data_IF_161896093725
#
_entry.id   IF_161896093725
#
_cell.length_a   1.000
_cell.length_b   1.000
_cell.length_c   1.000
_cell.angle_alpha   90.00
_cell.angle_beta   90.00
_cell.angle_gamma   90.00
#
_symmetry.space_group_name_H-M   'P 1'
#
loop_
_entity.id
_entity.type
_entity.pdbx_description
1 polymer ?
#
# COMPACT_ATOMS: atom_id res chain seq x y z
N UNK A 1 -8.18 12.46 8.65
CA UNK A 1 -8.35 11.43 7.14
C UNK A 1 -9.44 11.78 7.17
N UNK A 2 -10.32 12.34 5.96
CA UNK A 2 -11.56 11.71 5.29
C UNK A 2 -11.91 10.62 5.51
N UNK A 3 -13.09 9.97 6.10
CA UNK A 3 -13.82 8.77 6.44
C UNK A 3 -14.45 8.58 5.32
N UNK A 4 -14.59 8.79 4.17
CA UNK A 4 -15.11 8.38 2.76
C UNK A 4 -14.31 8.19 1.60
N UNK A 5 -14.42 6.97 1.11
CA UNK A 5 -13.39 6.41 0.23
C UNK A 5 -13.63 7.19 -1.32
N UNK A 6 -12.94 7.69 -1.66
CA UNK A 6 -12.74 8.22 -2.93
C UNK A 6 -13.06 6.95 -4.04
N UNK A 7 -14.64 6.62 -4.19
CA UNK A 7 -14.67 5.63 -5.31
C UNK A 7 -14.75 5.86 -6.49
N UNK A 8 -14.77 6.92 -6.85
CA UNK A 8 -14.79 7.42 -8.27
C UNK A 8 -13.41 7.10 -8.70
N UNK A 9 -12.28 7.92 -8.06
CA UNK A 9 -10.99 7.56 -8.75
C UNK A 9 -10.51 6.17 -8.09
N UNK A 10 -10.85 5.41 -7.17
CA UNK A 10 -10.62 4.01 -7.00
C UNK A 10 -11.10 3.53 -8.46
N UNK A 11 -12.20 3.27 -9.16
CA UNK A 11 -12.66 2.44 -9.80
C UNK A 11 -12.47 3.23 -11.20
N UNK A 12 -11.40 4.86 -11.44
CA UNK A 12 -11.02 5.09 -12.36
C UNK A 12 -9.52 4.44 -12.83
N UNK A 13 -8.58 4.10 -11.74
CA UNK A 13 -7.57 3.63 -11.10
C UNK A 13 -7.54 1.86 -11.67
N UNK A 14 -8.14 1.56 -11.53
CA UNK A 14 -8.63 0.62 -11.40
C UNK A 14 -9.39 -0.03 -12.55
N UNK A 15 -9.51 0.44 -13.38
CA UNK A 15 -10.29 0.48 -14.90
C UNK A 15 -9.06 1.08 -15.75
N UNK A 16 -8.06 2.01 -15.52
CA UNK A 16 -6.80 2.17 -16.48
C UNK A 16 -6.14 1.53 -17.71
N UNK A 17 -5.94 0.00 -16.43
CA UNK A 17 -4.99 -0.48 -17.07
C UNK A 17 -5.35 -1.60 -17.37
N UNK A 18 -6.71 -2.31 -17.47
CA UNK A 18 -7.17 -4.02 -17.48
C UNK A 18 -8.75 -3.76 -18.25
N UNK A 19 -9.51 -4.63 -19.52
CA UNK A 19 -10.63 -4.79 -19.51
C UNK A 19 -11.31 -5.22 -18.91
N UNK A 20 -11.51 -5.25 -17.38
CA UNK A 20 -11.68 -6.37 -16.61
C UNK A 20 -12.80 -5.79 -16.08
N UNK A 21 -14.25 -6.37 -15.56
CA UNK A 21 -15.13 -6.58 -14.82
C UNK A 21 -15.14 -6.12 -13.25
N UNK A 22 -15.07 -4.66 -12.66
CA UNK A 22 -14.64 -4.29 -11.29
C UNK A 22 -16.09 -5.12 -10.51
N UNK A 23 -16.08 -6.03 -9.89
CA UNK A 23 -17.08 -6.34 -9.06
C UNK A 23 -17.73 -5.16 -7.99
N UNK A 24 -18.76 -5.76 -7.88
CA UNK A 24 -19.42 -4.34 -6.64
C UNK A 24 -18.79 -4.32 -5.87
N UNK A 25 -18.61 -3.07 -4.78
CA UNK A 25 -18.50 -2.80 -4.08
C UNK A 25 -16.30 -3.65 -3.96
N UNK A 26 -15.40 -4.03 -4.95
CA UNK A 26 -14.15 -4.32 -5.32
C UNK A 26 -13.49 -2.75 -4.88
N UNK A 27 -14.06 -1.76 -5.18
CA UNK A 27 -13.80 -0.73 -4.84
C UNK A 27 -12.95 0.06 -3.49
N UNK A 28 -13.86 -0.92 -2.40
CA UNK A 28 -13.76 -0.60 -0.75
C UNK A 28 -13.05 -1.39 -0.67
N UNK A 29 -12.30 -2.94 -1.01
CA UNK A 29 -11.30 -3.67 -0.82
C UNK A 29 -10.09 -3.03 -1.70
N UNK A 30 -10.06 -3.14 -2.47
CA UNK A 30 -8.93 -1.90 -2.71
C UNK A 30 -8.55 -0.81 -2.71
N UNK A 31 -9.34 0.23 -1.60
CA UNK A 31 -9.34 1.35 -0.13
C UNK A 31 -8.46 0.83 0.49
N UNK A 32 -9.22 -0.21 1.19
CA UNK A 32 -8.52 -1.00 2.52
C UNK A 32 -7.36 -1.45 2.11
N UNK A 33 -7.37 -1.96 1.42
CA UNK A 33 -5.92 -2.61 0.70
C UNK A 33 -4.89 -1.16 0.80
N UNK A 34 -4.70 -0.21 0.11
CA UNK A 34 -4.38 0.83 -0.28
C UNK A 34 -3.70 1.64 1.51
N UNK A 35 -5.08 1.69 2.43
CA UNK A 35 -4.74 2.32 3.61
C UNK A 35 -4.13 1.29 4.70
N UNK A 36 -4.18 -0.30 4.47
CA UNK A 36 -3.29 -0.88 5.14
C UNK A 36 -1.41 -0.51 4.71
N UNK A 37 -1.31 -0.51 3.43
CA UNK A 37 -0.01 -0.29 2.68
C UNK A 37 0.35 0.88 3.13
N UNK A 38 -0.58 2.19 2.86
CA UNK A 38 0.44 3.62 3.50
C UNK A 38 -0.17 3.41 4.97
N UNK A 39 -0.61 2.73 6.04
CA UNK A 39 -0.31 2.60 7.15
C UNK A 39 0.96 2.15 7.24
N UNK A 40 1.57 0.71 7.20
CA UNK A 40 2.69 -0.19 7.33
C UNK A 40 3.89 0.96 6.62
N UNK A 41 3.43 1.39 5.21
CA UNK A 41 4.57 2.08 4.86
C UNK A 41 5.11 3.61 5.75
N UNK A 42 4.00 3.84 6.43
CA UNK A 42 4.69 5.17 7.46
C UNK A 42 4.93 4.96 8.28
N UNK A 43 4.96 3.70 8.77
CA UNK A 43 5.40 2.75 10.26
C UNK A 43 6.75 2.72 10.00
N UNK A 44 7.18 1.92 8.91
CA UNK A 44 8.23 1.62 9.05
C UNK A 44 9.37 2.71 8.23
N UNK A 45 8.30 3.83 7.26
CA UNK A 45 9.30 4.85 7.24
C UNK A 45 9.74 5.76 8.44
N UNK A 46 8.94 6.22 9.43
CA UNK A 46 9.04 6.45 10.45
C UNK A 46 10.43 5.40 11.43
N UNK A 47 10.29 4.48 11.59
CA UNK A 47 11.85 3.64 12.08
C UNK A 47 12.76 4.07 11.43
N UNK A 48 12.75 3.67 9.89
CA UNK A 48 14.13 4.25 9.34
C UNK A 48 14.11 6.19 9.29
N UNK A 49 14.03 6.92 9.61
CA UNK A 49 13.73 8.19 9.93
C UNK A 49 14.69 8.19 10.92
N UNK A 50 13.97 7.60 12.46
CA UNK A 50 14.88 7.36 13.32
C UNK A 50 15.77 6.62 13.25
N UNK A 51 16.46 5.21 12.82
CA UNK A 51 17.64 5.24 12.49
C UNK A 51 18.60 5.95 11.88
N UNK A 52 18.23 6.89 11.25
CA UNK A 52 18.86 7.64 10.84
C UNK A 52 19.17 8.79 11.50
N UNK A 53 18.65 9.08 12.88
CA UNK A 53 18.27 10.39 13.15
C UNK A 53 17.92 11.80 12.53
N UNK A 54 16.83 11.17 11.97
CA UNK A 54 15.96 12.45 11.52
C UNK A 54 14.62 12.60 12.15
N UNK A 55 14.75 13.83 12.37
CA UNK A 55 13.45 14.22 13.30
C UNK A 55 11.78 13.75 12.19
N UNK A 56 11.99 14.42 10.81
CA UNK A 56 11.16 14.29 9.84
C UNK A 56 11.43 13.22 8.93
N UNK A 57 9.98 12.83 8.38
CA UNK A 57 10.07 11.49 7.20
C UNK A 57 10.73 12.24 6.06
N UNK A 58 11.89 12.13 5.61
CA UNK A 58 12.16 12.43 4.27
C UNK A 58 11.68 11.32 3.07
N UNK A 59 11.68 11.94 1.83
CA UNK A 59 11.39 10.99 0.69
C UNK A 59 12.61 9.81 0.29
N UNK A 60 13.45 9.99 0.89
CA UNK A 60 14.71 9.16 0.74
C UNK A 60 14.32 7.43 1.51
N UNK A 61 13.68 8.09 2.88
CA UNK A 61 13.26 7.09 3.86
C UNK A 61 12.39 6.06 3.32
N UNK A 62 11.07 6.70 3.25
CA UNK A 62 9.90 6.52 2.23
C UNK A 62 10.51 5.25 0.54
N UNK A 63 11.22 6.15 -0.19
CA UNK A 63 11.63 5.41 -0.85
C UNK A 63 12.45 4.20 -0.49
N UNK A 64 13.24 4.06 0.49
CA UNK A 64 14.04 3.05 0.54
C UNK A 64 13.33 1.91 1.54
N UNK A 65 12.45 2.33 1.92
CA UNK A 65 10.94 1.31 2.26
C UNK A 65 10.23 0.68 1.51
N UNK A 66 9.97 2.12 0.42
CA UNK A 66 8.89 0.96 -0.65
C UNK A 66 9.60 0.12 -1.53
N UNK A 67 10.71 0.06 -1.60
CA UNK A 67 11.76 -0.76 -2.57
C UNK A 67 11.92 -1.91 -1.64
N UNK A 68 12.29 -1.56 -0.67
CA UNK A 68 12.81 -3.31 0.54
C UNK A 68 10.68 -3.72 0.56
N UNK A 69 9.71 -3.27 1.09
CA UNK A 69 8.39 -3.82 0.57
C UNK A 69 8.26 -4.57 -0.77
N UNK A 70 8.53 -4.19 -1.52
CA UNK A 70 8.10 -4.54 -2.95
C UNK A 70 8.83 -5.83 -2.86
N UNK A 71 9.97 -6.39 -2.31
CA UNK A 71 10.23 -7.57 -2.35
C UNK A 71 9.84 -8.63 -1.54
N UNK A 72 9.64 -7.86 -0.36
CA UNK A 72 8.85 -8.96 0.98
C UNK A 72 7.68 -9.22 0.83
N UNK A 73 6.93 -8.03 0.17
CA UNK A 73 5.51 -8.34 0.35
C UNK A 73 4.90 -9.86 -0.73
N UNK A 74 5.99 -9.96 -1.88
CA UNK A 74 5.58 -11.07 -2.94
C UNK A 74 5.95 -12.14 -1.81
N UNK A 75 7.09 -12.45 -1.48
CA UNK A 75 7.76 -13.55 -0.34
C UNK A 75 6.45 -13.51 0.76
N UNK A 76 5.88 -12.99 1.66
CA UNK A 76 4.62 -12.96 2.54
C UNK A 76 3.78 -13.36 1.86
N UNK A 77 3.13 -12.60 0.40
CA UNK A 77 1.95 -13.73 -0.07
C UNK A 77 1.65 -14.79 -0.62
N UNK A 78 3.24 -14.74 -1.08
CA UNK A 78 3.42 -16.19 -1.43
C UNK A 78 3.59 -17.42 -0.31
N UNK A 79 3.88 -16.98 0.77
CA UNK A 79 4.20 -17.99 1.85
C UNK A 79 2.49 -18.25 2.51
N UNK A 80 1.59 -17.61 2.38
CA UNK A 80 0.15 -17.32 3.17
C UNK A 80 -0.90 -18.35 1.49
N UNK A 81 -0.14 -18.06 0.73
CA UNK A 81 -1.04 -19.14 -0.65
C UNK A 81 0.04 -20.96 -0.56
N UNK A 82 0.74 -21.09 0.40
CA UNK A 82 1.21 -22.77 0.02
C UNK A 82 0.29 -23.61 1.70
N UNK A 83 -0.59 -22.77 2.34
CA UNK A 83 -1.45 -23.17 3.56
C UNK A 83 -2.84 -23.66 3.10
N UNK A 84 -3.28 -23.57 1.66
CA UNK A 84 -4.48 -23.92 1.31
C UNK A 84 -4.36 -25.47 0.35
#
# INVERSE_FOLDING_TARGET
>A
MSKKAPRAALKLHMKKNTNIRIGKNADLMAQLNLLVVLHRLAEESRVKAFEEKSATIKVHHVRAVAKSSGADWFSMAASENRNC
#
